data_IF_771017163351
#
_entry.id   IF_771017163351
#
_cell.length_a   1.000
_cell.length_b   1.000
_cell.length_c   1.000
_cell.angle_alpha   90.00
_cell.angle_beta   90.00
_cell.angle_gamma   90.00
#
_symmetry.space_group_name_H-M   'P 1'
#
loop_
_entity.id
_entity.type
_entity.pdbx_description
1 polymer ?
#
# COMPACT_ATOMS: atom_id res chain seq x y z
N UNK A 1 5.58 -1.73 -15.77
CA UNK A 1 6.31 -1.81 -17.12
C UNK A 1 7.61 -1.77 -16.35
N UNK A 2 8.44 -2.91 -16.81
CA UNK A 2 9.90 -3.03 -16.51
C UNK A 2 10.85 -1.59 -17.20
N UNK A 3 11.44 -0.69 -16.43
CA UNK A 3 11.92 0.13 -16.38
C UNK A 3 12.78 0.02 -17.69
N UNK A 4 12.54 0.80 -18.85
CA UNK A 4 13.04 0.54 -20.08
C UNK A 4 14.59 1.20 -20.07
N UNK A 5 15.55 -0.01 -19.96
CA UNK A 5 17.13 0.84 -19.72
C UNK A 5 17.91 1.82 -20.94
N UNK A 6 17.01 1.80 -21.74
CA UNK A 6 17.57 2.50 -23.10
C UNK A 6 17.24 4.17 -22.26
N UNK A 7 16.54 4.61 -21.86
CA UNK A 7 16.54 5.98 -21.21
C UNK A 7 17.26 5.75 -19.83
N UNK A 8 18.17 7.04 -20.02
CA UNK A 8 18.79 7.60 -18.06
C UNK A 8 17.26 7.96 -17.56
N UNK A 9 17.11 7.23 -16.30
CA UNK A 9 16.79 7.25 -15.07
C UNK A 9 15.22 8.07 -15.46
N UNK A 10 13.91 7.06 -16.26
CA UNK A 10 12.61 7.81 -16.91
C UNK A 10 12.17 8.32 -14.81
N UNK A 11 12.39 9.53 -15.01
CA UNK A 11 12.35 10.38 -13.59
C UNK A 11 10.65 10.35 -13.05
N UNK A 12 9.78 9.67 -14.06
CA UNK A 12 8.18 9.09 -13.52
C UNK A 12 8.69 8.15 -12.43
N UNK A 13 9.22 7.35 -12.06
CA UNK A 13 9.49 5.48 -11.23
C UNK A 13 9.85 6.36 -9.82
N UNK A 14 11.36 7.49 -10.17
CA UNK A 14 11.81 8.12 -9.47
C UNK A 14 10.86 8.82 -8.78
N UNK A 15 9.88 9.64 -9.47
CA UNK A 15 8.53 10.46 -9.00
C UNK A 15 7.86 9.35 -8.14
N UNK A 16 6.89 8.16 -8.38
CA UNK A 16 6.34 7.13 -8.06
C UNK A 16 6.99 6.77 -6.36
N UNK A 17 8.19 6.40 -6.74
CA UNK A 17 8.99 5.88 -5.35
C UNK A 17 9.04 7.13 -4.38
N UNK A 18 9.18 8.44 -4.66
CA UNK A 18 8.92 9.24 -3.48
C UNK A 18 7.57 9.64 -2.87
N UNK A 19 6.41 9.47 -3.68
CA UNK A 19 5.35 9.69 -3.35
C UNK A 19 4.91 8.45 -2.38
N UNK A 20 5.48 7.39 -3.35
CA UNK A 20 4.93 6.20 -2.79
C UNK A 20 5.39 5.86 -0.86
N UNK A 21 6.40 6.43 -0.40
CA UNK A 21 7.47 6.53 0.30
C UNK A 21 7.04 7.83 1.11
N UNK A 22 6.22 8.98 0.69
CA UNK A 22 6.12 9.59 1.45
C UNK A 22 4.44 9.25 2.14
N UNK A 23 3.53 8.64 1.43
CA UNK A 23 2.21 8.33 1.68
C UNK A 23 2.59 6.81 2.21
N UNK A 24 3.41 6.43 2.26
CA UNK A 24 3.99 5.24 3.19
C UNK A 24 3.06 3.85 2.42
N UNK A 25 3.28 3.58 1.12
CA UNK A 25 2.97 2.83 0.30
C UNK A 25 3.86 1.65 0.18
N UNK A 26 3.85 0.79 0.14
CA UNK A 26 5.10 -0.41 -0.09
C UNK A 26 4.85 -0.94 -1.49
N UNK A 27 5.82 -0.53 -2.20
CA UNK A 27 6.46 -1.13 -4.03
C UNK A 27 6.59 -2.39 -3.95
N UNK A 28 5.46 -3.27 -3.99
CA UNK A 28 6.31 -5.00 -4.64
C UNK A 28 6.48 -5.27 -5.81
N UNK A 29 7.17 -5.79 -6.58
CA UNK A 29 7.35 -6.85 -7.48
C UNK A 29 7.00 -8.06 -7.68
N UNK A 30 6.53 -8.72 -8.21
CA UNK A 30 6.16 -10.14 -8.10
C UNK A 30 7.31 -11.69 -9.17
N UNK A 31 7.70 -12.25 -7.86
CA UNK A 31 9.28 -12.75 -8.20
C UNK A 31 8.75 -13.23 -9.49
N UNK A 32 7.63 -13.79 -10.23
CA UNK A 32 8.14 -13.92 -12.11
C UNK A 32 8.72 -13.24 -12.76
N UNK A 33 8.90 -12.02 -12.39
CA UNK A 33 9.03 -11.03 -13.28
C UNK A 33 10.51 -11.12 -13.44
N UNK A 34 11.43 -11.78 -12.48
CA UNK A 34 12.56 -11.98 -12.23
C UNK A 34 13.11 -13.03 -13.53
N UNK A 35 12.13 -14.19 -13.85
CA UNK A 35 11.89 -15.00 -14.61
C UNK A 35 11.88 -14.88 -15.79
N UNK A 36 11.16 -13.79 -15.77
CA UNK A 36 10.99 -13.10 -17.77
C UNK A 36 12.20 -12.10 -17.72
N UNK A 37 12.48 -11.65 -16.79
CA UNK A 37 14.26 -10.75 -17.37
C UNK A 37 15.25 -11.76 -17.48
N UNK A 38 15.39 -13.09 -17.12
CA UNK A 38 16.26 -13.96 -17.36
C UNK A 38 16.50 -14.55 -18.45
N UNK A 39 15.62 -14.12 -19.13
CA UNK A 39 15.04 -14.49 -20.34
C UNK A 39 15.30 -13.89 -21.58
N UNK A 40 16.01 -12.38 -21.04
CA UNK A 40 16.41 -11.51 -21.81
C UNK A 40 18.04 -12.01 -22.50
N UNK A 41 18.06 -12.50 -23.88
CA UNK A 41 19.45 -12.43 -24.06
C UNK A 41 20.32 -10.90 -23.75
N UNK A 42 19.91 -10.28 -23.74
CA UNK A 42 21.30 -8.79 -23.69
C UNK A 42 21.74 -8.81 -21.84
N UNK A 43 22.56 -9.55 -22.02
CA UNK A 43 22.93 -9.60 -20.23
C UNK A 43 23.28 -8.46 -19.99
N UNK A 44 23.85 -7.15 -20.52
CA UNK A 44 23.73 -5.81 -19.70
C UNK A 44 22.69 -5.65 -19.50
N UNK A 45 21.84 -4.99 -20.28
CA UNK A 45 20.22 -4.66 -20.25
C UNK A 45 19.82 -5.57 -18.95
N UNK A 46 20.29 -7.06 -19.15
CA UNK A 46 19.19 -8.12 -17.75
C UNK A 46 20.01 -7.17 -16.60
N UNK A 47 21.35 -7.51 -16.02
CA UNK A 47 21.82 -6.59 -15.33
C UNK A 47 21.42 -5.89 -14.85
N UNK A 48 21.41 -4.67 -15.50
CA UNK A 48 20.59 -3.44 -14.81
C UNK A 48 19.76 -3.32 -14.51
N UNK A 49 18.45 -4.23 -15.31
CA UNK A 49 16.92 -4.43 -14.75
C UNK A 49 16.79 -5.19 -13.51
N UNK A 50 17.77 -6.13 -13.21
CA UNK A 50 18.10 -6.72 -12.11
C UNK A 50 18.50 -6.14 -10.81
N UNK A 51 19.48 -4.75 -11.22
CA UNK A 51 20.00 -4.11 -9.99
C UNK A 51 18.90 -3.13 -9.55
N UNK A 52 17.99 -2.76 -10.61
CA UNK A 52 17.23 -1.74 -10.00
C UNK A 52 16.03 -1.77 -9.87
N UNK A 53 15.76 -3.71 -9.86
CA UNK A 53 14.32 -4.23 -9.18
C UNK A 53 14.95 -4.32 -8.03
N UNK A 54 16.43 -5.24 -7.52
CA UNK A 54 16.70 -5.37 -6.04
C UNK A 54 16.41 -4.20 -5.48
N UNK A 55 15.90 -3.16 -6.09
CA UNK A 55 15.32 -1.95 -4.74
C UNK A 55 14.07 -2.22 -4.45
N UNK A 56 13.34 -2.76 -4.53
CA UNK A 56 11.40 -3.48 -4.57
C UNK A 56 11.34 -4.67 -3.52
N UNK A 57 10.23 -4.61 -3.11
CA UNK A 57 10.24 -5.83 -2.00
C UNK A 57 9.83 -6.75 -2.93
N UNK A 58 9.64 -8.23 -2.64
CA UNK A 58 9.34 -9.32 -3.54
C UNK A 58 8.12 -9.70 -2.99
N UNK A 59 7.23 -10.04 -3.50
CA UNK A 59 5.71 -10.63 -2.79
C UNK A 59 6.45 -12.20 -2.03
N UNK A 60 5.90 -12.17 -0.96
CA UNK A 60 6.11 -13.29 -0.48
C UNK A 60 5.31 -14.28 -0.66
N UNK A 61 5.64 -15.49 -1.07
CA UNK A 61 4.61 -16.43 -1.26
C UNK A 61 3.19 -16.10 -2.12
N UNK A 62 3.36 -15.39 -3.37
CA UNK A 62 2.28 -14.98 -4.35
C UNK A 62 1.17 -16.17 -4.23
N UNK A 63 -0.01 -15.91 -4.82
CA UNK A 63 -0.92 -16.97 -5.31
C UNK A 63 -0.28 -17.34 -6.14
N UNK A 64 -0.49 -19.00 -6.36
CA UNK A 64 -0.35 -19.57 -7.76
C UNK A 64 -1.67 -19.61 -8.70
N UNK A 65 -1.73 -19.24 -9.53
CA UNK A 65 -2.43 -19.46 -10.71
C UNK A 65 -2.49 -21.16 -11.29
N UNK A 66 -4.05 -22.18 -10.48
CA UNK A 66 -3.58 -23.22 -11.65
C UNK A 66 -4.37 -22.91 -12.60
N UNK A 67 -4.60 -24.31 -13.11
CA UNK A 67 -4.95 -24.32 -14.85
C UNK A 67 -6.57 -24.00 -15.06
N UNK A 68 -7.32 -24.80 -13.38
CA UNK A 68 -8.71 -24.43 -13.58
C UNK A 68 -8.72 -22.73 -13.19
N UNK A 69 -7.96 -22.18 -12.65
CA UNK A 69 -8.45 -21.27 -12.55
C UNK A 69 -8.17 -20.25 -13.00
N UNK A 70 -7.46 -20.45 -13.99
CA UNK A 70 -6.49 -20.17 -15.71
C UNK A 70 -7.78 -20.12 -16.43
N UNK A 71 -8.86 -21.01 -16.59
CA UNK A 71 -9.88 -21.73 -17.57
C UNK A 71 -11.11 -21.20 -16.88
N UNK A 72 -11.37 -20.65 -15.63
CA UNK A 72 -12.73 -19.92 -14.64
C UNK A 72 -12.12 -18.51 -14.79
N UNK A 73 -11.51 -17.95 -15.29
CA UNK A 73 -11.04 -16.66 -14.91
C UNK A 73 -11.42 -16.45 -16.93
N UNK A 74 -10.70 -17.22 -17.88
CA UNK A 74 -10.90 -16.66 -18.94
C UNK A 74 -9.67 -16.18 -19.34
N UNK A 75 -8.26 -16.80 -18.67
CA UNK A 75 -7.40 -16.35 -18.74
C UNK A 75 -6.21 -17.43 -19.27
N UNK A 76 -6.11 -16.75 -21.02
CA UNK A 76 -5.50 -17.32 -21.81
C UNK A 76 -3.87 -17.40 -21.53
N UNK A 77 -3.86 -18.94 -21.73
CA UNK A 77 -2.18 -19.00 -21.72
C UNK A 77 -1.19 -19.25 -22.72
N UNK A 78 -1.12 -18.57 -24.06
CA UNK A 78 -0.69 -18.78 -25.31
C UNK A 78 0.81 -19.25 -25.31
N UNK A 79 1.43 -18.17 -24.04
CA UNK A 79 2.45 -17.90 -24.16
C UNK A 79 3.70 -18.18 -22.67
N UNK A 80 4.65 -17.69 -22.60
CA UNK A 80 5.45 -17.61 -21.66
C UNK A 80 4.98 -16.09 -20.58
N UNK A 81 4.69 -14.79 -21.39
CA UNK A 81 4.59 -13.55 -21.47
C UNK A 81 3.38 -13.22 -20.78
N UNK A 82 2.14 -14.24 -21.35
CA UNK A 82 0.98 -14.67 -20.92
C UNK A 82 0.80 -15.21 -19.64
N UNK A 83 1.95 -16.06 -19.24
CA UNK A 83 2.06 -16.97 -17.90
C UNK A 83 2.54 -15.83 -17.00
N UNK A 84 3.55 -15.00 -16.39
CA UNK A 84 3.97 -13.95 -16.53
C UNK A 84 2.32 -12.74 -15.77
N UNK A 85 2.26 -12.34 -17.30
CA UNK A 85 1.20 -11.41 -16.97
C UNK A 85 -0.26 -12.04 -16.22
N UNK A 86 -0.56 -12.97 -16.40
CA UNK A 86 -1.53 -13.73 -15.67
C UNK A 86 -1.67 -13.89 -14.06
N UNK A 87 -0.30 -14.52 -13.84
CA UNK A 87 0.34 -14.68 -12.84
C UNK A 87 0.20 -13.11 -11.69
N UNK A 88 0.73 -12.30 -12.54
CA UNK A 88 1.14 -11.01 -11.66
C UNK A 88 -0.40 -10.20 -10.90
N UNK A 89 -1.42 -10.32 -12.54
CA UNK A 89 -2.70 -10.22 -12.69
C UNK A 89 -3.44 -10.79 -11.27
N UNK A 90 -3.02 -12.27 -11.11
CA UNK A 90 -3.48 -12.54 -10.71
C UNK A 90 -3.37 -12.43 -8.65
N UNK A 91 -2.02 -12.41 -8.63
CA UNK A 91 -1.86 -11.57 -7.25
C UNK A 91 -2.51 -10.40 -6.90
N UNK A 92 -2.78 -9.47 -7.67
CA UNK A 92 -3.83 -8.47 -7.57
C UNK A 92 -5.43 -8.83 -7.09
N UNK A 93 -5.59 -10.37 -8.17
CA UNK A 93 -7.70 -10.79 -8.15
C UNK A 93 -7.44 -11.32 -6.47
N UNK A 94 -6.26 -11.53 -6.24
CA UNK A 94 -6.16 -12.60 -4.42
C UNK A 94 -6.12 -11.73 -3.58
N UNK A 95 -5.83 -10.78 -4.06
CA UNK A 95 -5.69 -9.28 -3.14
C UNK A 95 -4.25 -9.43 -2.47
N UNK A 96 -3.17 -9.86 -2.81
CA UNK A 96 -1.71 -10.14 -2.16
C UNK A 96 -1.10 -8.73 -2.88
N UNK A 97 -1.42 -7.75 -3.51
CA UNK A 97 -1.39 -6.40 -3.54
C UNK A 97 -2.89 -5.60 -3.81
N UNK A 98 -3.14 -4.57 -3.41
CA UNK A 98 -4.20 -3.42 -3.91
C UNK A 98 -4.20 -3.13 -4.81
N UNK A 99 -2.77 -2.69 -5.50
CA UNK A 99 -3.04 -2.14 -6.89
C UNK A 99 -2.17 -2.60 -7.43
N UNK A 100 -1.96 -2.82 -9.14
CA UNK A 100 -1.23 -3.04 -10.06
C UNK A 100 -0.43 -1.57 -10.53
N UNK A 101 0.51 -1.50 -10.85
CA UNK A 101 0.66 -0.12 -11.88
C UNK A 101 1.36 -0.97 -13.41
N UNK A 102 0.86 -0.71 -14.30
CA UNK A 102 1.30 -1.21 -15.66
C UNK A 102 1.22 -0.37 -16.88
N UNK A 103 1.95 -0.38 -17.97
CA UNK A 103 1.80 0.71 -18.98
C UNK A 103 1.07 -0.90 -19.79
N UNK A 104 1.46 -1.92 -19.71
CA UNK A 104 0.85 -3.17 -20.15
C UNK A 104 -0.91 -3.01 -20.69
N UNK A 105 -0.88 -2.61 -22.26
CA UNK A 105 -2.89 -2.86 -22.54
C UNK A 105 -2.99 -4.45 -21.85
N UNK A 106 -2.20 -5.20 -22.68
CA UNK A 106 -2.53 -6.40 -23.01
C UNK A 106 -2.79 -6.83 -20.99
N UNK A 107 -2.29 -6.43 -20.11
CA UNK A 107 -2.81 -6.57 -18.67
C UNK A 107 -3.65 -5.83 -18.65
N UNK A 108 -4.05 -4.67 -18.56
CA UNK A 108 -5.29 -3.86 -18.71
C UNK A 108 -6.55 -4.37 -19.04
N UNK A 109 -6.64 -4.86 -20.54
CA UNK A 109 -7.58 -5.83 -21.02
C UNK A 109 -8.08 -6.84 -20.27
N UNK A 110 -7.09 -7.38 -19.87
CA UNK A 110 -7.24 -8.85 -19.03
C UNK A 110 -8.02 -8.10 -17.62
N UNK A 111 -7.48 -7.27 -17.12
CA UNK A 111 -8.31 -6.73 -16.09
C UNK A 111 -9.62 -6.23 -16.21
N UNK A 112 -9.96 -6.23 -16.75
CA UNK A 112 -11.13 -5.54 -17.39
C UNK A 112 -12.22 -7.15 -17.30
N UNK A 113 -11.55 -8.36 -18.06
CA UNK A 113 -12.36 -9.54 -18.43
C UNK A 113 -12.71 -10.14 -17.07
N UNK A 114 -11.92 -9.82 -16.36
CA UNK A 114 -11.65 -10.61 -14.62
C UNK A 114 -12.50 -9.56 -13.66
N UNK A 115 -12.69 -8.21 -14.04
CA UNK A 115 -13.47 -7.26 -13.27
C UNK A 115 -12.49 -6.73 -12.02
N UNK A 116 -11.27 -6.14 -12.01
CA UNK A 116 -10.59 -5.73 -11.81
C UNK A 116 -9.70 -4.46 -12.00
N UNK A 117 -10.43 -3.92 -13.00
CA UNK A 117 -9.80 -2.39 -14.01
C UNK A 117 -9.63 -1.61 -12.87
N UNK A 118 -10.23 -1.45 -12.31
CA UNK A 118 -10.40 -0.03 -11.04
C UNK A 118 -9.40 0.01 -10.29
N UNK A 119 -8.49 -1.22 -10.43
CA UNK A 119 -7.17 -1.95 -9.28
C UNK A 119 -5.91 -1.04 -10.35
N UNK A 120 -6.26 -1.42 -11.92
CA UNK A 120 -4.91 -1.33 -12.55
C UNK A 120 -4.93 -0.15 -13.06
N UNK A 121 -3.69 0.60 -12.42
CA UNK A 121 -3.35 2.08 -13.25
C UNK A 121 -2.34 2.31 -14.23
N UNK A 122 -2.19 2.99 -14.55
CA UNK A 122 -0.72 3.59 -16.09
C UNK A 122 0.21 4.08 -14.89
N UNK A 123 1.53 4.03 -15.20
CA UNK A 123 2.16 4.92 -14.15
C UNK A 123 1.86 6.60 -14.25
N UNK A 124 1.67 6.67 -15.00
CA UNK A 124 1.04 8.43 -14.95
C UNK A 124 -0.05 8.93 -14.25
N UNK A 125 -1.10 7.78 -14.39
CA UNK A 125 -2.38 8.15 -13.87
C UNK A 125 -2.23 7.65 -11.98
N UNK A 126 -1.45 6.69 -11.52
CA UNK A 126 -1.10 6.46 -10.06
C UNK A 126 -0.45 7.91 -9.69
N UNK A 127 0.67 7.93 -10.50
CA UNK A 127 1.66 9.22 -10.20
C UNK A 127 0.85 10.48 -9.86
N UNK A 128 -0.54 10.54 -10.69
CA UNK A 128 -1.42 11.87 -10.50
C UNK A 128 -2.68 11.62 -9.64
N UNK A 129 -2.79 10.29 -9.26
CA UNK A 129 -3.49 9.75 -7.91
C UNK A 129 -2.90 10.12 -6.83
N UNK A 130 -1.30 9.83 -6.58
CA UNK A 130 -0.66 10.08 -5.15
C UNK A 130 -0.78 11.92 -5.29
N UNK A 131 -0.46 12.37 -6.01
CA UNK A 131 -0.36 13.99 -6.41
C UNK A 131 -1.76 14.36 -5.31
N UNK A 132 -3.16 13.84 -6.14
CA UNK A 132 -4.17 14.42 -5.68
C UNK A 132 -4.02 13.85 -4.44
N UNK A 133 -3.81 13.00 -3.88
CA UNK A 133 -4.39 12.52 -2.82
C UNK A 133 -3.12 13.37 -1.35
N UNK A 134 -2.01 13.55 -1.48
CA UNK A 134 -1.17 14.03 -1.32
C UNK A 134 -1.84 16.07 -1.13
N UNK A 135 -2.46 16.26 -1.88
CA UNK A 135 -2.93 17.27 -2.13
C UNK A 135 -4.50 17.47 -0.78
N UNK A 136 -4.91 16.42 -0.96
CA UNK A 136 -5.74 15.97 0.02
C UNK A 136 -5.23 15.65 1.28
N UNK A 137 -3.97 16.03 1.78
CA UNK A 137 -4.08 16.40 2.94
C UNK A 137 -4.81 16.85 3.69
N UNK A 138 -6.19 16.66 4.07
CA UNK A 138 -6.94 16.64 5.34
C UNK A 138 -5.68 17.49 5.99
N UNK A 139 -5.56 18.79 6.44
CA UNK A 139 -5.56 18.97 7.34
C UNK A 139 -6.36 18.41 8.44
N UNK A 140 -6.42 17.47 9.19
CA UNK A 140 -6.99 17.06 10.13
C UNK A 140 -5.75 17.77 10.96
N UNK A 141 -6.35 19.05 11.50
CA UNK A 141 -6.17 19.39 12.70
C UNK A 141 -5.90 17.96 13.43
N UNK A 142 -5.42 17.31 13.35
CA UNK A 142 -4.78 16.50 14.43
C UNK A 142 -4.86 17.15 15.49
N UNK A 143 -5.75 17.56 16.42
CA UNK A 143 -5.43 17.68 17.59
C UNK A 143 -4.96 16.87 18.51
N UNK A 144 -3.71 17.06 18.17
CA UNK A 144 -2.63 16.00 18.44
C UNK A 144 -3.26 15.26 19.46
N UNK A 145 -3.37 13.83 19.40
CA UNK A 145 -3.34 12.94 20.33
C UNK A 145 -1.86 13.12 21.08
N UNK A 146 -1.91 14.25 22.34
CA UNK A 146 -0.98 14.27 23.52
C UNK A 146 -1.42 12.99 24.45
N UNK A 147 0.24 13.19 25.42
CA UNK A 147 0.50 12.09 25.98
C UNK A 147 0.71 13.23 27.41
N UNK A 148 -0.40 12.57 28.16
CA UNK A 148 -0.71 13.87 29.22
C UNK A 148 -0.70 12.13 31.00
N UNK A 149 -0.50 13.11 31.93
CA UNK A 149 -0.31 12.30 33.02
C UNK A 149 -2.14 12.64 33.63
N UNK A 150 -2.63 11.52 34.38
CA UNK A 150 -4.17 11.63 34.74
C UNK A 150 -3.96 12.82 35.69
N UNK A 151 -3.11 13.37 36.61
CA UNK A 151 -3.12 14.64 37.48
C UNK A 151 -3.36 15.77 36.38
N UNK A 152 -2.65 16.23 35.38
CA UNK A 152 -2.44 16.54 34.68
C UNK A 152 -4.16 17.18 34.12
N UNK A 153 -4.49 16.14 33.98
CA UNK A 153 -6.58 16.26 33.43
C UNK A 153 -7.39 16.79 34.19
N UNK A 154 -8.41 17.84 34.55
CA UNK A 154 -9.27 18.11 35.12
C UNK A 154 -10.58 16.89 35.56
N UNK A 155 -10.95 16.43 36.28
CA UNK A 155 -11.47 15.16 36.23
C UNK A 155 -12.87 15.89 36.52
N UNK A 156 -13.36 16.73 36.43
CA UNK A 156 -14.91 17.88 36.43
C UNK A 156 -14.99 18.03 35.28
N UNK A 157 -14.41 17.70 34.19
CA UNK A 157 -14.87 18.08 33.12
C UNK A 157 -15.93 17.00 32.55
N UNK A 158 -16.90 17.50 31.84
CA UNK A 158 -18.29 16.74 31.67
C UNK A 158 -18.12 15.66 30.49
N UNK A 159 -16.98 15.83 29.74
CA UNK A 159 -16.51 14.39 29.37
C UNK A 159 -16.42 13.19 30.05
N UNK A 160 -16.69 13.38 31.36
CA UNK A 160 -16.44 12.04 32.21
C UNK A 160 -17.76 11.62 32.99
N UNK A 161 -19.02 12.88 32.68
CA UNK A 161 -20.19 12.82 33.45
C UNK A 161 -20.76 11.34 32.97
N UNK A 162 -20.67 10.76 32.14
CA UNK A 162 -21.01 9.21 31.46
C UNK A 162 -20.57 8.45 32.46
N UNK A 163 -18.76 8.46 32.17
CA UNK A 163 -18.92 7.46 33.50
C UNK A 163 -18.98 7.40 34.87
N UNK A 164 -19.21 8.46 34.93
CA UNK A 164 -19.25 8.75 36.59
C UNK A 164 -20.82 8.10 36.81
N UNK A 165 -21.60 8.28 35.95
CA UNK A 165 -23.24 8.12 36.21
C UNK A 165 -23.21 6.22 35.61
N UNK A 166 -22.09 5.98 35.43
CA UNK A 166 -21.70 4.40 34.81
C UNK A 166 -21.10 3.48 36.30
N UNK A 167 -20.41 4.34 36.72
CA UNK A 167 -19.77 3.74 37.82
C UNK A 167 -19.44 5.01 39.08
N UNK A 168 -20.00 4.29 40.09
CA UNK A 168 -19.70 5.13 41.54
C UNK A 168 -18.59 5.29 41.69
N UNK A 169 -17.47 4.36 41.61
CA UNK A 169 -15.98 4.82 42.20
C UNK A 169 -15.25 5.38 41.49
N UNK A 170 -15.95 5.67 40.21
CA UNK A 170 -14.85 6.49 39.14
C UNK A 170 -14.13 7.61 39.62
N UNK A 171 -14.55 8.62 40.53
CA UNK A 171 -13.20 10.20 40.78
C UNK A 171 -12.65 9.58 42.01
N UNK A 172 -12.70 8.36 42.84
CA UNK A 172 -11.38 7.70 43.56
C UNK A 172 -10.67 7.05 42.99
N UNK A 173 -11.38 6.05 41.47
CA UNK A 173 -10.15 5.33 40.48
C UNK A 173 -10.00 6.35 39.97
N UNK A 174 -9.89 7.40 39.41
CA UNK A 174 -9.16 8.85 39.07
C UNK A 174 -8.40 8.89 39.83
N UNK A 175 -8.34 8.86 41.33
CA UNK A 175 -7.61 9.91 42.33
C UNK A 175 -6.40 9.03 42.43
N UNK A 176 -6.73 7.74 42.51
CA UNK A 176 -5.41 7.25 43.02
C UNK A 176 -5.10 7.10 41.20
N UNK A 177 -5.32 6.61 40.63
CA UNK A 177 -4.41 6.87 38.92
C UNK A 177 -3.41 7.97 38.80
N UNK A 178 -4.08 8.99 39.34
CA UNK A 178 -3.06 9.94 39.18
C UNK A 178 -2.25 9.79 40.24
N UNK A 179 -2.47 9.40 41.34
CA UNK A 179 -1.65 9.23 42.45
C UNK A 179 -0.43 8.28 42.01
N UNK A 180 -0.61 7.26 41.15
CA UNK A 180 0.45 6.76 40.51
C UNK A 180 1.13 7.37 39.55
N UNK A 181 0.67 8.26 38.52
CA UNK A 181 1.60 8.73 38.18
C UNK A 181 1.01 8.05 36.61
N UNK A 182 -0.30 7.43 36.49
CA UNK A 182 -0.90 6.72 34.99
C UNK A 182 -0.64 8.00 34.09
N UNK A 183 -0.06 7.01 33.01
CA UNK A 183 -0.09 8.34 31.52
C UNK A 183 -1.65 8.04 30.89
N UNK A 184 -1.88 9.03 29.93
CA UNK A 184 -3.17 8.41 28.79
C UNK A 184 -3.06 9.50 27.98
N UNK A 185 -4.08 9.11 26.99
CA UNK A 185 -4.00 9.85 25.47
C UNK A 185 -5.07 10.62 25.52
N UNK A 186 -4.56 12.09 25.19
CA UNK A 186 -5.70 12.97 25.40
C UNK A 186 -5.87 13.62 23.73
N UNK A 187 -7.17 13.51 23.33
CA UNK A 187 -7.54 14.51 21.86
C UNK A 187 -7.96 15.59 22.92
N UNK A 188 -7.50 16.84 22.41
CA UNK A 188 -7.92 18.15 23.19
C UNK A 188 -8.30 18.94 21.90
N UNK A 189 -9.47 19.14 21.65
CA UNK A 189 -10.15 20.04 20.82
C UNK A 189 -9.66 21.49 21.17
N UNK A 190 -9.29 22.12 20.28
CA UNK A 190 -8.15 23.04 20.38
C UNK A 190 -9.13 24.49 20.48
#
# INVERSE_FOLDING_TARGET
>A
PLEDTSRILDSSFAELRKLSAEQQHCLYIHPIQLQDINRDKNVERRNIVKSRLAQYTQIENPPVLSEKECSDLGMNQANENDKVDNNVLFALYRGAVHILVTNDEGIHRKASKIGVQDKVYRLEQFIQFLQRSASKKFSFDYTGVRERYLYEINKNQSFFDSLRKSYDGFDHWFQKCAEVQRKCWCIEDG
#
